data_IF_371171285596
#
_entry.id   IF_371171285596
#
_cell.length_a   1.000
_cell.length_b   1.000
_cell.length_c   1.000
_cell.angle_alpha   90.00
_cell.angle_beta   90.00
_cell.angle_gamma   90.00
#
_symmetry.space_group_name_H-M   'P 1'
#
loop_
_entity.id
_entity.type
_entity.pdbx_description
1 polymer ?
#
# COMPACT_ATOMS: atom_id res chain seq x y z
N UNK A 1 5.24 4.65 -7.58
CA UNK A 1 4.95 4.45 -6.39
C UNK A 1 4.60 4.94 -5.70
N UNK A 2 2.59 4.52 -5.38
CA UNK A 2 2.06 5.64 -4.58
C UNK A 2 2.04 6.15 -3.38
N UNK A 3 2.99 5.03 -2.42
CA UNK A 3 3.20 5.35 -1.09
C UNK A 3 4.86 5.12 -0.41
N UNK A 4 5.24 6.22 -1.49
CA UNK A 4 6.71 6.33 -1.14
C UNK A 4 7.42 7.02 -0.15
N UNK A 5 6.08 8.17 0.75
CA UNK A 5 6.14 9.36 1.75
C UNK A 5 6.06 8.08 2.58
N UNK A 6 6.77 7.99 3.90
CA UNK A 6 6.47 7.69 4.97
C UNK A 6 4.76 8.20 6.04
N UNK A 7 4.79 9.64 5.68
CA UNK A 7 3.35 10.05 5.91
C UNK A 7 2.24 9.57 5.42
N UNK A 8 2.29 9.21 4.15
CA UNK A 8 1.16 8.75 3.16
C UNK A 8 1.01 7.30 3.34
N UNK A 9 2.24 6.32 3.82
CA UNK A 9 2.25 4.87 4.58
C UNK A 9 1.28 4.94 5.93
N UNK A 10 1.71 6.32 7.05
CA UNK A 10 1.06 5.78 7.78
C UNK A 10 -0.51 6.45 8.00
N UNK A 11 -1.11 7.38 7.04
CA UNK A 11 -1.78 7.47 7.32
C UNK A 11 -3.11 6.25 6.24
N UNK A 12 -2.16 6.09 5.68
CA UNK A 12 -3.13 4.31 5.21
C UNK A 12 -3.07 3.26 6.12
N UNK A 13 -2.06 2.75 6.45
CA UNK A 13 -2.17 2.13 7.71
C UNK A 13 -3.00 2.07 8.18
N UNK A 14 -3.11 3.50 9.19
CA UNK A 14 -4.10 3.63 10.19
C UNK A 14 -5.26 3.79 10.06
N UNK A 15 -5.63 4.44 8.79
CA UNK A 15 -7.12 5.42 8.49
C UNK A 15 -7.85 3.96 7.12
N UNK A 16 -6.86 3.47 6.49
CA UNK A 16 -7.79 2.52 5.33
C UNK A 16 -7.44 3.64 4.12
N UNK A 17 -7.41 4.69 4.10
CA UNK A 17 -7.40 5.56 3.15
C UNK A 17 -6.26 5.58 2.19
N UNK A 18 -6.26 5.89 0.90
CA UNK A 18 -5.22 6.05 -0.14
C UNK A 18 -5.66 6.98 -0.89
N UNK A 19 -4.94 8.72 -0.47
CA UNK A 19 -5.64 9.68 -1.23
C UNK A 19 -4.34 10.13 -1.92
N UNK A 20 -4.23 11.21 -3.03
CA UNK A 20 -3.03 11.71 -3.77
C UNK A 20 -2.64 12.63 -2.62
N UNK A 21 -0.80 12.40 -2.95
CA UNK A 21 -0.80 13.73 -1.76
C UNK A 21 -1.71 15.40 -2.12
N UNK A 22 -1.36 15.65 -3.66
CA UNK A 22 -1.51 16.34 -4.46
C UNK A 22 -3.05 17.10 -3.66
N UNK A 23 -4.07 16.41 -3.15
CA UNK A 23 -5.08 16.85 -2.95
C UNK A 23 -5.30 17.95 -2.04
N UNK A 24 -4.32 17.18 -0.50
CA UNK A 24 -4.39 18.13 0.52
C UNK A 24 -3.69 19.33 0.34
N UNK A 25 -2.06 19.01 -0.11
CA UNK A 25 -1.27 20.51 -1.03
C UNK A 25 -1.88 21.21 -1.66
N UNK A 26 -2.97 20.70 -2.69
CA UNK A 26 -4.10 21.97 -3.23
C UNK A 26 -4.92 23.19 -2.23
N UNK A 27 -5.70 22.48 -0.95
CA UNK A 27 -5.98 22.86 -0.39
C UNK A 27 -5.31 24.08 0.77
N UNK A 28 -4.14 23.82 0.87
CA UNK A 28 -3.02 24.65 1.46
C UNK A 28 -2.89 26.36 0.84
N UNK A 29 -3.85 26.10 -0.11
CA UNK A 29 -3.53 27.71 -1.10
C UNK A 29 -4.85 28.25 -0.86
N UNK A 30 -5.87 27.55 -0.16
CA UNK A 30 -7.31 28.15 0.61
C UNK A 30 -7.08 28.54 1.52
N UNK A 31 -8.07 30.06 2.15
CA UNK A 31 -7.75 30.96 3.23
C UNK A 31 -8.90 30.70 4.31
N UNK A 32 -9.35 29.64 4.13
CA UNK A 32 -10.63 29.23 4.55
C UNK A 32 -10.27 28.04 5.59
N UNK A 33 -11.21 27.58 6.86
CA UNK A 33 -11.10 26.50 7.59
C UNK A 33 -10.07 25.08 7.15
N UNK A 34 -10.78 24.83 5.80
CA UNK A 34 -9.86 23.37 5.40
C UNK A 34 -8.77 23.93 4.88
N UNK A 35 -8.33 25.15 4.47
CA UNK A 35 -6.99 25.21 4.09
C UNK A 35 -6.12 25.77 5.14
N UNK A 36 -6.53 26.23 6.62
CA UNK A 36 -5.58 25.60 7.59
C UNK A 36 -4.88 24.58 8.10
N UNK A 37 -6.32 23.61 7.62
CA UNK A 37 -6.23 22.23 8.81
C UNK A 37 -5.17 21.66 7.32
N UNK A 38 -5.57 21.92 5.95
CA UNK A 38 -4.26 21.03 5.10
C UNK A 38 -3.23 21.95 5.29
N UNK A 39 -2.81 23.50 5.68
CA UNK A 39 -1.34 23.45 6.53
C UNK A 39 -0.56 22.58 7.17
N UNK A 40 -1.80 22.48 8.26
CA UNK A 40 -1.35 21.74 9.97
C UNK A 40 -1.07 20.55 9.54
N UNK A 41 -1.80 19.73 8.50
CA UNK A 41 -1.76 18.61 7.85
C UNK A 41 -0.34 18.41 7.27
N UNK A 42 -0.03 19.04 6.16
CA UNK A 42 1.01 19.32 5.64
C UNK A 42 2.75 19.79 6.25
N UNK A 43 2.61 20.45 7.22
CA UNK A 43 3.64 20.61 8.56
C UNK A 43 3.94 19.25 8.99
N UNK A 44 2.80 18.89 9.71
CA UNK A 44 2.78 17.97 10.47
C UNK A 44 3.44 16.27 9.86
N UNK A 45 2.81 16.22 8.17
CA UNK A 45 3.70 14.99 7.69
C UNK A 45 4.87 14.90 7.79
N UNK A 46 5.77 16.56 7.01
CA UNK A 46 6.59 17.17 6.89
C UNK A 46 7.55 16.67 8.13
N UNK A 47 7.26 17.10 9.34
CA UNK A 47 7.80 16.76 10.37
C UNK A 47 7.96 15.51 11.03
N UNK A 48 7.03 14.59 10.93
CA UNK A 48 6.73 12.90 10.48
C UNK A 48 7.92 12.19 9.54
N UNK A 49 7.98 13.07 8.43
CA UNK A 49 9.00 12.20 7.36
C UNK A 49 10.27 12.45 7.82
N UNK A 50 10.33 13.70 8.19
CA UNK A 50 12.01 14.10 9.17
C UNK A 50 12.29 13.63 10.14
N UNK A 51 11.22 13.24 11.15
CA UNK A 51 11.54 12.07 12.43
C UNK A 51 11.47 10.50 11.89
N UNK A 52 10.99 9.99 10.91
CA UNK A 52 11.04 8.82 10.61
C UNK A 52 12.30 8.10 9.74
N UNK A 53 13.00 9.40 8.87
CA UNK A 53 14.60 9.65 9.08
C UNK A 53 15.45 10.02 9.71
N UNK A 54 15.51 10.65 11.28
CA UNK A 54 15.66 10.51 12.28
C UNK A 54 15.77 9.46 13.06
N UNK A 55 14.72 8.73 13.55
CA UNK A 55 14.64 7.09 13.86
C UNK A 55 15.64 6.04 13.29
N UNK A 56 15.76 5.97 12.04
CA UNK A 56 16.47 5.33 10.92
C UNK A 56 17.71 5.55 11.17
N UNK A 57 18.33 6.73 11.16
CA UNK A 57 19.35 7.27 12.06
C UNK A 57 19.88 6.56 13.13
N UNK A 58 19.17 6.62 14.00
CA UNK A 58 18.82 6.54 15.35
C UNK A 58 19.77 5.01 15.55
N UNK A 59 18.67 4.28 15.08
CA UNK A 59 18.47 2.85 15.18
C UNK A 59 19.48 2.30 14.34
N UNK A 60 19.97 3.02 13.45
CA UNK A 60 21.31 2.51 12.65
C UNK A 60 21.91 2.47 13.18
N UNK A 61 22.79 3.48 13.99
CA UNK A 61 23.85 3.84 14.98
C UNK A 61 23.60 2.80 16.13
N UNK A 62 23.01 2.54 16.65
CA UNK A 62 22.20 1.17 17.80
C UNK A 62 22.57 -0.08 16.86
N UNK A 63 22.24 -0.59 15.81
CA UNK A 63 22.81 -1.44 14.67
C UNK A 63 24.35 -1.69 15.24
N UNK A 64 25.08 -0.79 14.90
CA UNK A 64 26.23 -1.04 14.59
C UNK A 64 27.39 -0.72 15.85
N UNK A 65 26.93 0.02 17.37
CA UNK A 65 26.80 -0.73 18.49
C UNK A 65 26.44 -1.76 18.70
N UNK A 66 25.78 -2.18 18.46
CA UNK A 66 25.55 -3.65 19.24
C UNK A 66 26.73 -4.46 18.23
N UNK A 67 26.94 -4.79 17.03
CA UNK A 67 27.84 -5.29 16.52
C UNK A 67 29.00 -4.94 16.98
N UNK A 68 29.40 -3.91 17.06
CA UNK A 68 30.56 -3.79 17.47
C UNK A 68 30.74 -4.45 19.19
N UNK A 69 30.15 -4.52 19.80
CA UNK A 69 29.60 -5.03 21.32
C UNK A 69 29.93 -6.31 21.12
N UNK A 70 29.28 -6.98 20.47
CA UNK A 70 29.41 -8.64 19.59
C UNK A 70 30.73 -9.09 19.21
N UNK A 71 31.20 -7.97 18.36
CA UNK A 71 33.15 -8.47 17.86
C UNK A 71 33.55 -8.63 19.42
N UNK A 72 33.50 -7.18 19.87
CA UNK A 72 34.14 -7.06 21.17
C UNK A 72 34.24 -8.23 22.31
N UNK A 73 33.04 -8.67 22.48
CA UNK A 73 33.01 -9.61 23.72
C UNK A 73 33.53 -11.21 23.04
N UNK A 74 33.90 -11.13 21.97
CA UNK A 74 34.07 -12.74 20.79
C UNK A 74 35.72 -12.27 20.80
N UNK A 75 36.40 -11.32 21.15
CA UNK A 75 37.80 -10.88 21.47
C UNK A 75 38.52 -10.91 22.61
N UNK A 76 37.20 -10.32 23.84
CA UNK A 76 38.15 -10.04 25.06
C UNK A 76 36.39 -10.08 25.65
N UNK A 77 36.47 -10.81 27.06
CA UNK A 77 35.68 -10.59 27.75
C UNK A 77 34.89 -9.54 28.69
N UNK A 78 36.02 -8.75 29.23
CA UNK A 78 36.03 -7.37 29.00
C UNK A 78 35.84 -6.37 28.84
N UNK A 79 34.64 -5.65 27.75
CA UNK A 79 34.71 -4.55 26.94
C UNK A 79 33.66 -3.48 28.01
N UNK A 80 33.98 -2.34 28.84
CA UNK A 80 33.03 -1.39 28.40
C UNK A 80 32.78 -0.51 26.75
N UNK A 81 31.51 -0.74 26.59
CA UNK A 81 31.09 -0.23 25.76
C UNK A 81 30.63 1.70 25.82
N UNK A 82 31.86 2.26 25.79
CA UNK A 82 31.86 4.08 26.24
C UNK A 82 30.82 4.27 24.92
N UNK A 83 29.81 5.04 25.49
CA UNK A 83 28.34 5.93 24.29
C UNK A 83 27.52 4.92 24.70
N UNK A 84 27.53 3.81 24.94
CA UNK A 84 26.19 2.98 25.05
C UNK A 84 25.04 3.78 25.62
N UNK A 85 25.00 3.99 26.37
CA UNK A 85 23.70 5.23 27.18
C UNK A 85 23.45 5.66 25.79
N UNK A 86 24.07 6.61 25.69
CA UNK A 86 23.77 8.22 24.58
C UNK A 86 23.25 7.56 23.09
N UNK A 87 23.89 6.65 22.76
CA UNK A 87 23.26 6.13 21.62
C UNK A 87 21.32 5.38 21.72
N UNK A 88 21.56 4.58 23.45
CA UNK A 88 20.37 4.43 23.41
C UNK A 88 19.49 5.13 23.55
N UNK A 89 19.49 6.19 24.62
CA UNK A 89 18.88 7.51 24.82
C UNK A 89 18.48 8.28 23.58
N UNK A 90 19.41 8.37 22.58
CA UNK A 90 18.63 9.37 21.17
C UNK A 90 18.12 8.57 20.73
N UNK A 91 18.22 7.09 20.58
CA UNK A 91 17.01 6.36 19.65
C UNK A 91 15.97 6.25 20.55
N UNK A 92 15.54 5.76 21.70
CA UNK A 92 14.60 6.38 22.70
C UNK A 92 13.70 7.33 22.36
N UNK A 93 14.77 8.66 22.50
CA UNK A 93 13.79 10.10 22.25
C UNK A 93 13.21 10.06 20.86
N UNK A 94 14.25 9.86 19.85
CA UNK A 94 13.38 9.70 18.67
C UNK A 94 12.28 8.84 17.99
N UNK A 95 12.37 7.76 18.80
CA UNK A 95 10.88 6.54 19.04
C UNK A 95 10.08 7.43 19.68
N UNK A 96 9.90 7.58 20.90
CA UNK A 96 8.82 9.19 21.35
C UNK A 96 8.57 10.17 20.59
N UNK A 97 9.26 10.80 19.88
CA UNK A 97 9.26 11.75 18.89
C UNK A 97 8.20 11.66 17.54
N UNK A 98 8.61 10.29 17.21
CA UNK A 98 8.14 9.30 16.27
C UNK A 98 6.73 9.25 16.37
N UNK A 99 6.41 8.69 17.55
CA UNK A 99 5.18 7.90 18.34
C UNK A 99 4.31 9.42 18.13
N UNK A 100 4.65 10.62 19.27
CA UNK A 100 3.56 11.99 19.16
C UNK A 100 3.64 12.10 17.90
N UNK A 101 4.27 12.16 16.85
CA UNK A 101 4.03 13.07 15.49
C UNK A 101 3.28 12.27 14.67
N UNK A 102 3.05 10.71 14.94
CA UNK A 102 2.41 9.22 14.08
C UNK A 102 1.17 9.96 14.54
N UNK A 103 0.71 10.07 15.83
CA UNK A 103 -0.62 10.25 16.47
C UNK A 103 -0.78 12.10 16.04
N UNK A 104 -0.41 12.80 16.46
CA UNK A 104 -0.83 14.24 15.52
C UNK A 104 -0.95 13.56 13.88
N UNK A 105 -0.24 13.62 13.53
CA UNK A 105 -0.77 12.97 11.67
C UNK A 105 -1.61 12.58 11.53
N UNK A 106 -2.23 11.34 12.32
CA UNK A 106 -3.93 11.09 11.51
C UNK A 106 -4.48 11.19 12.52
N UNK A 107 -4.58 12.35 13.52
CA UNK A 107 -5.45 13.47 13.77
C UNK A 107 -5.95 14.09 13.11
N UNK A 108 -4.84 15.38 12.95
CA UNK A 108 -4.88 16.33 11.60
C UNK A 108 -5.18 15.49 10.18
N UNK A 109 -4.88 14.40 10.05
CA UNK A 109 -5.55 13.89 9.19
C UNK A 109 -7.18 13.84 9.17
N UNK A 110 -7.66 13.11 9.97
CA UNK A 110 -9.13 13.14 9.87
C UNK A 110 -10.09 14.33 10.21
N UNK A 111 -9.19 15.48 10.84
CA UNK A 111 -10.32 16.52 11.00
C UNK A 111 -9.97 17.04 9.51
N UNK A 112 -8.95 17.35 8.55
CA UNK A 112 -8.87 17.58 7.28
C UNK A 112 -10.01 16.70 6.47
N UNK A 113 -9.75 15.59 6.47
CA UNK A 113 -10.60 14.08 5.97
C UNK A 113 -11.72 14.82 5.83
N UNK A 114 -12.56 14.99 7.13
CA UNK A 114 -13.71 15.23 7.31
C UNK A 114 -14.39 16.26 7.26
N UNK A 115 -13.91 17.38 6.74
CA UNK A 115 -14.34 18.70 5.76
C UNK A 115 -14.19 18.64 4.46
N UNK A 116 -13.02 17.67 4.26
CA UNK A 116 -13.13 17.43 2.71
C UNK A 116 -14.86 16.40 2.36
N UNK A 117 -15.45 16.84 1.17
CA UNK A 117 -15.89 16.24 0.24
C UNK A 117 -15.27 15.47 -0.75
N UNK A 118 -14.57 14.85 -0.64
CA UNK A 118 -13.84 13.56 -2.03
C UNK A 118 -15.21 13.46 -2.96
N UNK A 119 -15.08 13.95 -4.07
CA UNK A 119 -16.24 13.34 -4.73
C UNK A 119 -16.09 12.07 -5.50
N UNK A 120 -17.19 11.47 -6.16
CA UNK A 120 -16.94 10.11 -6.80
C UNK A 120 -16.06 10.30 -8.32
N UNK A 121 -15.19 10.47 -8.10
CA UNK A 121 -14.07 10.36 -9.23
C UNK A 121 -14.27 9.21 -10.43
N UNK A 122 -13.54 9.83 -11.31
CA UNK A 122 -13.73 8.00 -12.33
C UNK A 122 -11.79 7.23 -11.60
N UNK A 123 -11.39 8.01 -10.66
CA UNK A 123 -9.88 6.86 -10.55
C UNK A 123 -10.25 6.79 -8.67
N UNK A 124 -10.50 5.79 -8.30
CA UNK A 124 -10.03 5.51 -6.66
C UNK A 124 -8.79 4.71 -6.39
N UNK A 125 -8.36 5.02 -5.30
CA UNK A 125 -7.02 3.87 -5.11
C UNK A 125 -7.34 3.04 -3.55
N UNK A 126 -6.67 2.06 -3.61
CA UNK A 126 -6.90 1.02 -3.01
C UNK A 126 -5.84 0.48 -2.08
N UNK A 127 -6.02 0.05 -0.75
CA UNK A 127 -5.33 -0.71 0.10
C UNK A 127 -5.68 -2.20 -0.57
N UNK A 128 -4.56 -3.29 -0.87
CA UNK A 128 -4.53 -4.21 -1.50
C UNK A 128 -5.23 -5.18 -0.21
N UNK A 129 -4.26 -4.91 1.18
CA UNK A 129 -4.44 -5.59 2.19
C UNK A 129 -4.76 -4.69 3.28
N UNK A 130 -5.70 -4.63 4.50
CA UNK A 130 -6.36 -3.79 5.07
C UNK A 130 -5.37 -3.04 6.53
N UNK A 131 -4.41 -2.43 6.37
CA UNK A 131 -3.83 -1.49 7.31
C UNK A 131 -2.54 -2.30 7.03
N UNK A 132 -2.50 -2.72 6.04
CA UNK A 132 -0.56 -3.36 5.78
C UNK A 132 -0.77 -2.36 4.21
N UNK A 133 0.12 -1.12 4.06
CA UNK A 133 0.66 -0.78 2.87
C UNK A 133 1.69 -1.66 1.96
N UNK A 134 2.53 -2.78 3.01
CA UNK A 134 3.78 -3.56 2.03
C UNK A 134 2.83 -4.36 0.95
N UNK A 135 1.40 -4.44 0.53
CA UNK A 135 1.30 -4.96 -0.21
C UNK A 135 0.85 -4.35 -1.48
N UNK A 136 1.03 -3.20 -1.36
CA UNK A 136 0.91 -1.98 -2.32
C UNK A 136 -0.33 -1.51 -2.63
N UNK A 137 -0.93 -1.00 -3.54
CA UNK A 137 -2.01 -0.16 -4.09
C UNK A 137 -2.42 -1.08 -5.28
N UNK A 138 -3.78 -0.67 -5.35
CA UNK A 138 -4.72 -1.16 -6.56
C UNK A 138 -4.91 0.80 -6.99
N UNK A 139 -4.57 1.15 -8.41
CA UNK A 139 -5.19 2.04 -8.72
C UNK A 139 -6.75 1.43 -9.36
N UNK A 140 -7.62 2.51 -9.41
CA UNK A 140 -8.68 2.01 -9.39
C UNK A 140 -9.90 2.98 -10.55
N UNK A 141 -9.66 2.42 -12.04
CA UNK A 141 -10.52 3.66 -12.78
C UNK A 141 -11.67 3.23 -13.43
N UNK A 142 -12.53 3.75 -13.46
CA UNK A 142 -14.09 3.79 -13.32
C UNK A 142 -13.82 3.55 -14.80
N UNK A 143 -14.37 2.41 -15.46
CA UNK A 143 -15.36 2.68 -16.74
C UNK A 143 -16.64 2.65 -17.20
N UNK A 144 -17.48 1.97 -15.93
CA UNK A 144 -18.83 1.65 -15.83
C UNK A 144 -19.50 1.89 -14.26
N UNK A 145 -20.43 2.25 -14.37
CA UNK A 145 -21.05 2.87 -12.75
C UNK A 145 -20.82 1.22 -11.75
N UNK A 146 -20.55 0.42 -12.21
CA UNK A 146 -20.12 -1.46 -11.36
C UNK A 146 -19.19 -1.24 -11.39
N UNK A 147 -18.25 -1.05 -12.89
CA UNK A 147 -16.68 -1.90 -13.19
C UNK A 147 -15.93 -0.94 -13.38
N UNK A 148 -14.81 -1.18 -12.72
CA UNK A 148 -13.70 -0.73 -12.24
C UNK A 148 -12.27 -1.36 -12.97
N UNK A 149 -11.64 -1.16 -14.10
CA UNK A 149 -10.10 -1.38 -14.43
C UNK A 149 -9.22 -1.34 -13.49
N UNK A 150 -8.69 -2.59 -13.27
CA UNK A 150 -7.31 -2.65 -11.98
C UNK A 150 -6.26 -2.61 -12.92
N UNK A 151 -5.63 -1.05 -11.84
CA UNK A 151 -3.99 -1.08 -12.29
C UNK A 151 -3.19 -0.99 -11.03
N UNK A 152 -2.03 -2.27 -10.99
CA UNK A 152 -1.38 -2.75 -9.65
C UNK A 152 -0.54 -1.40 -9.36
N UNK A 153 -0.12 -0.67 -8.32
CA UNK A 153 1.04 0.23 -8.15
C UNK A 153 2.86 -1.27 -8.63
N UNK A 154 4.24 -0.52 -8.53
CA UNK A 154 5.37 -1.35 -8.59
C UNK A 154 5.29 -2.20 -7.12
N UNK A 155 4.86 -1.65 -5.70
CA UNK A 155 4.73 -2.83 -4.60
C UNK A 155 3.60 -3.80 -4.78
N UNK A 156 2.58 -3.42 -5.41
CA UNK A 156 1.87 -4.36 -5.40
C UNK A 156 2.10 -5.14 -6.69
N UNK A 157 2.72 -4.81 -8.15
CA UNK A 157 3.60 -6.14 -8.90
C UNK A 157 4.60 -6.91 -7.86
N UNK A 158 5.60 -6.15 -7.13
CA UNK A 158 6.52 -7.27 -6.79
C UNK A 158 5.46 -7.77 -5.26
N UNK A 159 4.79 -7.58 -4.82
CA UNK A 159 4.40 -8.29 -3.24
C UNK A 159 3.79 -9.53 -3.58
N UNK A 160 2.80 -9.60 -5.23
CA UNK A 160 2.31 -10.61 -5.91
C UNK A 160 3.40 -11.47 -6.99
N UNK A 161 4.29 -10.65 -6.95
CA UNK A 161 5.44 -11.29 -7.72
C UNK A 161 4.57 -11.64 -9.51
N UNK A 162 4.52 -10.27 -9.60
CA UNK A 162 4.20 -10.12 -11.11
C UNK A 162 4.93 -9.94 -11.91
N UNK A 163 5.55 -10.48 -12.77
CA UNK A 163 6.87 -10.32 -13.89
C UNK A 163 6.17 -9.55 -14.61
N UNK A 164 5.58 -9.03 -15.24
CA UNK A 164 5.05 -8.11 -16.73
C UNK A 164 3.55 -7.06 -15.59
N UNK A 165 4.20 -5.86 -14.99
CA UNK A 165 2.96 -5.28 -14.41
C UNK A 165 2.59 -4.75 -15.37
N UNK A 166 2.65 -3.91 -16.34
CA UNK A 166 2.35 -3.54 -17.56
C UNK A 166 1.47 -4.12 -18.27
N UNK A 167 1.19 -5.63 -18.26
CA UNK A 167 0.63 -6.77 -19.01
C UNK A 167 -0.60 -6.71 -18.09
N UNK A 168 -1.21 -6.54 -16.98
CA UNK A 168 -2.15 -6.95 -16.22
C UNK A 168 -3.39 -6.08 -16.51
N UNK A 169 -3.78 -6.93 -17.32
CA UNK A 169 -5.00 -6.26 -17.76
C UNK A 169 -6.64 -7.32 -17.05
N UNK A 170 -7.17 -6.22 -16.06
CA UNK A 170 -8.09 -6.94 -15.65
C UNK A 170 -9.24 -5.56 -15.48
N UNK A 171 -10.48 -6.67 -14.71
CA UNK A 171 -11.51 -5.39 -14.24
C UNK A 171 -12.24 -6.19 -13.16
N UNK A 172 -12.67 -5.61 -12.24
CA UNK A 172 -13.83 -6.11 -10.78
C UNK A 172 -14.92 -5.28 -11.19
N UNK A 173 -16.11 -5.74 -11.33
CA UNK A 173 -17.68 -5.38 -11.48
C UNK A 173 -18.46 -5.74 -10.19
N UNK A 174 -18.94 -5.26 -9.72
CA UNK A 174 -20.14 -5.23 -8.40
C UNK A 174 -21.24 -5.96 -9.00
N UNK A 175 -21.80 -7.28 -8.50
CA UNK A 175 -22.63 -8.07 -8.88
C UNK A 175 -23.85 -8.00 -7.52
N UNK A 176 -24.90 -8.12 -7.20
CA UNK A 176 -25.65 -8.22 -6.84
C UNK A 176 -25.48 -9.81 -5.81
N UNK A 177 -24.16 -10.68 -6.13
CA UNK A 177 -23.34 -11.64 -5.08
C UNK A 177 -22.06 -11.33 -4.82
N UNK A 178 -21.51 -9.98 -4.83
CA UNK A 178 -20.50 -9.50 -4.55
C UNK A 178 -19.66 -8.78 -5.46
N UNK A 179 -18.10 -9.02 -5.77
CA UNK A 179 -17.19 -8.54 -6.88
C UNK A 179 -16.73 -9.86 -7.30
N UNK A 180 -16.72 -9.61 -8.97
CA UNK A 180 -16.23 -10.23 -10.08
C UNK A 180 -15.41 -10.16 -10.43
N UNK A 181 -14.10 -10.31 -10.22
CA UNK A 181 -12.81 -10.03 -11.00
C UNK A 181 -12.67 -10.78 -12.46
N UNK A 182 -12.42 -10.42 -13.24
CA UNK A 182 -12.26 -10.82 -14.81
C UNK A 182 -11.01 -10.33 -15.26
N UNK A 183 -10.60 -11.48 -15.96
CA UNK A 183 -8.52 -10.69 -16.26
C UNK A 183 -9.20 -11.12 -17.58
N UNK A 184 -8.18 -10.60 -18.73
CA UNK A 184 -8.39 -10.43 -19.52
C UNK A 184 -6.89 -10.06 -20.13
N UNK A 185 -6.68 -11.36 -21.91
CA UNK A 185 -5.07 -11.27 -22.38
C UNK A 185 -4.54 -10.51 -23.17
N UNK A 186 -5.80 -9.24 -23.78
CA UNK A 186 -5.04 -8.05 -24.07
C UNK A 186 -6.52 -7.40 -23.89
N UNK A 187 -6.02 -5.88 -23.54
CA UNK A 187 -7.26 -5.11 -23.59
C UNK A 187 -8.30 -4.27 -25.05
N UNK A 188 -8.07 -4.97 -25.68
CA UNK A 188 -8.39 -5.12 -27.02
C UNK A 188 -9.72 -6.17 -27.05
N UNK A 189 -9.57 -7.30 -26.31
CA UNK A 189 -10.62 -8.85 -26.66
C UNK A 189 -11.40 -8.24 -25.66
N UNK A 190 -11.83 -7.30 -25.04
CA UNK A 190 -12.83 -6.62 -24.21
C UNK A 190 -13.81 -6.17 -25.50
N UNK A 191 -13.91 -6.18 -26.24
CA UNK A 191 -14.80 -5.71 -27.13
C UNK A 191 -15.22 -6.81 -28.41
N UNK A 192 -14.58 -7.85 -28.69
CA UNK A 192 -14.61 -8.34 -29.80
C UNK A 192 -14.84 -9.63 -29.70
N UNK A 193 -14.29 -10.38 -28.58
CA UNK A 193 -14.34 -12.06 -27.98
C UNK A 193 -14.55 -12.05 -27.01
N UNK A 194 -15.32 -13.39 -26.19
CA UNK A 194 -15.60 -14.23 -24.77
C UNK A 194 -14.38 -14.34 -24.76
N UNK A 195 -13.28 -15.59 -25.92
CA UNK A 195 -12.54 -16.47 -25.63
C UNK A 195 -11.54 -16.33 -24.92
N UNK A 196 -10.92 -14.77 -24.64
CA UNK A 196 -9.98 -14.64 -23.94
C UNK A 196 -9.96 -13.45 -22.52
N UNK A 197 -11.44 -13.66 -21.96
CA UNK A 197 -11.35 -13.36 -20.65
C UNK A 197 -11.61 -14.26 -19.90
N UNK A 198 -11.15 -14.14 -18.36
CA UNK A 198 -10.95 -15.62 -17.75
C UNK A 198 -11.59 -15.06 -16.44
N UNK A 199 -13.20 -15.13 -16.25
CA UNK A 199 -13.95 -15.15 -14.97
C UNK A 199 -13.00 -15.85 -13.55
N UNK A 200 -12.75 -14.77 -12.92
CA UNK A 200 -12.35 -15.40 -11.56
C UNK A 200 -14.01 -15.56 -10.35
N UNK A 201 -13.30 -16.61 -9.31
CA UNK A 201 -14.10 -16.73 -7.86
C UNK A 201 -14.93 -14.93 -7.67
N UNK A 202 -16.04 -15.16 -7.58
CA UNK A 202 -16.94 -14.24 -7.13
C UNK A 202 -16.13 -13.67 -5.61
N UNK A 203 -15.81 -12.48 -5.13
CA UNK A 203 -15.11 -12.42 -3.56
C UNK A 203 -16.01 -11.15 -2.71
N UNK A 204 -16.51 -11.69 -1.91
CA UNK A 204 -17.22 -10.70 -0.93
C UNK A 204 -16.81 -9.16 -1.12
N UNK A 205 -15.64 -8.75 -0.80
CA UNK A 205 -15.01 -7.65 -1.23
C UNK A 205 -13.90 -7.11 -2.11
N UNK A 206 -14.10 -5.82 -2.85
CA UNK A 206 -13.11 -5.27 -3.79
C UNK A 206 -11.61 -5.59 -3.86
N UNK A 207 -10.94 -5.47 -2.79
CA UNK A 207 -9.86 -5.61 -2.37
C UNK A 207 -9.57 -7.15 -2.69
N UNK A 208 -10.24 -8.09 -2.02
CA UNK A 208 -10.09 -9.66 -2.59
C UNK A 208 -9.89 -10.09 -3.95
N UNK A 209 -11.44 -9.22 -5.00
CA UNK A 209 -11.34 -9.25 -5.61
C UNK A 209 -10.31 -8.61 -6.81
N UNK A 210 -9.01 -7.26 -6.29
CA UNK A 210 -8.21 -6.70 -6.79
C UNK A 210 -7.30 -8.20 -6.76
N UNK A 211 -7.11 -8.45 -5.06
CA UNK A 211 -5.86 -9.35 -5.07
C UNK A 211 -6.37 -10.76 -5.93
N UNK A 212 -7.07 -11.39 -5.99
CA UNK A 212 -7.42 -12.67 -7.11
C UNK A 212 -7.21 -12.16 -8.78
N UNK A 213 -7.70 -10.76 -8.87
CA UNK A 213 -6.43 -10.74 -10.18
C UNK A 213 -5.44 -10.58 -10.06
N UNK A 214 -4.34 -10.63 -9.07
CA UNK A 214 -3.06 -10.28 -9.53
C UNK A 214 -2.38 -11.37 -9.35
N UNK A 215 -3.49 -12.40 -8.10
CA UNK A 215 -2.59 -13.52 -8.43
C UNK A 215 -3.29 -14.48 -9.36
N UNK A 216 -4.07 -14.45 -10.00
CA UNK A 216 -4.66 -15.58 -11.53
C UNK A 216 -2.87 -14.76 -12.65
N UNK A 217 -2.80 -13.28 -12.06
CA UNK A 217 -1.82 -12.69 -13.25
C UNK A 217 -0.44 -13.10 -13.12
N UNK A 218 0.04 -13.74 -11.29
CA UNK A 218 0.99 -14.36 -11.25
C UNK A 218 1.37 -15.64 -11.60
N UNK A 219 -0.21 -16.73 -11.41
CA UNK A 219 -0.27 -17.93 -11.32
C UNK A 219 -0.29 -18.39 -13.31
N UNK A 220 -0.82 -17.11 -14.21
CA UNK A 220 -0.74 -17.34 -15.32
C UNK A 220 0.87 -16.99 -16.11
N UNK A 221 1.91 -16.53 -15.37
CA UNK A 221 3.12 -16.00 -16.34
C UNK A 221 3.79 -17.28 -15.45
N UNK A 222 3.69 -17.80 -14.49
CA UNK A 222 3.88 -18.96 -13.98
C UNK A 222 4.28 -20.10 -14.75
N UNK A 223 5.32 -21.02 -14.78
CA UNK A 223 5.07 -22.19 -15.45
C UNK A 223 4.51 -23.22 -14.87
N UNK A 224 3.48 -23.19 -13.78
CA UNK A 224 2.29 -24.15 -13.47
C UNK A 224 1.25 -23.58 -14.22
N UNK A 225 1.08 -22.60 -14.98
CA UNK A 225 -0.33 -22.25 -15.79
C UNK A 225 -0.48 -23.45 -16.83
N UNK A 226 0.50 -23.49 -17.89
CA UNK A 226 0.20 -25.01 -18.31
C UNK A 226 -1.18 -24.11 -19.90
N UNK A 227 -1.32 -22.99 -19.53
CA UNK A 227 -2.03 -22.70 -20.68
C UNK A 227 -4.02 -23.52 -19.82
N UNK A 228 -4.19 -23.09 -18.96
CA UNK A 228 -5.38 -24.20 -17.83
C UNK A 228 -6.53 -22.40 -18.04
N UNK A 229 -7.44 -22.57 -18.40
CA UNK A 229 -8.55 -21.84 -17.81
C UNK A 229 -8.76 -21.84 -16.04
N UNK A 230 -9.38 -20.96 -15.75
CA UNK A 230 -9.88 -20.81 -14.15
C UNK A 230 -11.17 -21.83 -13.83
N UNK A 231 -11.17 -22.10 -14.84
CA UNK A 231 -12.49 -23.66 -14.75
C UNK A 231 -11.65 -24.68 -14.67
N UNK A 232 -10.41 -24.87 -14.80
CA UNK A 232 -9.54 -25.96 -15.35
C UNK A 232 -8.51 -26.30 -13.79
N UNK A 233 -8.55 -25.46 -12.67
CA UNK A 233 -8.14 -24.77 -11.75
C UNK A 233 -8.81 -26.24 -10.67
N UNK A 234 -7.66 -26.54 -9.65
CA UNK A 234 -7.92 -27.96 -8.87
C UNK A 234 -8.80 -26.37 -7.86
N UNK A 235 -9.40 -27.38 -6.86
CA UNK A 235 -10.53 -26.67 -5.85
C UNK A 235 -8.88 -25.63 -4.61
N UNK A 236 -8.48 -26.03 -4.82
CA UNK A 236 -7.16 -25.50 -3.45
C UNK A 236 -6.69 -24.16 -4.83
N UNK A 237 -6.28 -24.69 -5.54
CA UNK A 237 -6.06 -23.40 -6.52
C UNK A 237 -6.92 -22.18 -6.56
N UNK A 238 -8.33 -22.80 -6.47
CA UNK A 238 -9.45 -21.88 -6.60
C UNK A 238 -9.71 -20.91 -5.63
N UNK A 239 -9.20 -21.53 -4.43
CA UNK A 239 -9.26 -21.00 -3.16
C UNK A 239 -8.47 -20.29 -2.99
N UNK A 240 -7.11 -20.64 -3.16
CA UNK A 240 -5.97 -19.37 -3.27
C UNK A 240 -6.47 -18.21 -3.84
N UNK A 241 -6.83 -18.37 -5.08
CA UNK A 241 -7.17 -17.03 -5.81
C UNK A 241 -8.08 -16.22 -5.39
N UNK A 242 -9.41 -16.53 -4.70
CA UNK A 242 -10.34 -16.12 -3.88
C UNK A 242 -9.75 -15.64 -2.29
N UNK A 243 -8.93 -15.80 -2.11
CA UNK A 243 -8.28 -15.80 -0.48
C UNK A 243 -7.58 -13.93 -0.02
#
# INVERSE_FOLDING_TARGET
MFLTDPALRRIAADTNDVLPEHLWRHDTATLDPIGDLARLLHTTARDFTDSTTSLDQALARVSVLAEKARQGLAVRADLHAAGYHQVLTDALTARERHTVLGAGLITTYRAWRNHQTIGDGDERHLLLRRCDPSQGVATLRRKDPSTWQVVPDAEAATAFDIPYPDRVVGEVTETDHGWTPTAYTDPQHRQTTSVMAYPLPVCDDLASACRSLLRWWHLRHSDAWRSRTPAQLTPAELAHLAS
#
